data_IF_862649105374
#
_entry.id   IF_862649105374
#
_cell.length_a   1.000
_cell.length_b   1.000
_cell.length_c   1.000
_cell.angle_alpha   90.00
_cell.angle_beta   90.00
_cell.angle_gamma   90.00
#
_symmetry.space_group_name_H-M   'P 1'
#
loop_
_entity.id
_entity.type
_entity.pdbx_description
1 polymer ?
#
# COMPACT_ATOMS: atom_id res chain seq x y z
N UNK A 1 -14.74 11.63 -4.89
CA UNK A 1 -13.47 10.76 -4.74
C UNK A 1 -12.44 11.59 -4.48
N UNK A 2 -11.67 11.81 -3.35
CA UNK A 2 -10.31 12.14 -3.31
C UNK A 2 -9.40 11.15 -3.86
N UNK A 3 -8.02 11.88 -4.24
CA UNK A 3 -7.08 11.37 -4.90
C UNK A 3 -6.69 9.95 -3.99
N UNK A 4 -6.62 10.26 -2.58
CA UNK A 4 -5.92 8.70 -1.35
C UNK A 4 -7.30 8.05 -1.67
N UNK A 5 -8.24 8.15 -1.48
CA UNK A 5 -9.47 6.82 -1.86
C UNK A 5 -9.50 6.32 -3.31
N UNK A 6 -9.11 6.86 -3.93
CA UNK A 6 -8.68 6.61 -5.66
C UNK A 6 -7.10 5.43 -5.57
N UNK A 7 -6.27 5.76 -4.77
CA UNK A 7 -5.39 5.14 -4.44
C UNK A 7 -5.59 3.87 -3.96
N UNK A 8 -6.14 3.79 -2.50
CA UNK A 8 -6.53 3.08 -1.65
C UNK A 8 -7.11 1.49 -2.43
N UNK A 9 -8.44 2.35 -3.20
CA UNK A 9 -9.16 1.22 -3.96
C UNK A 9 -8.50 0.45 -5.10
N UNK A 10 -7.59 1.20 -5.94
CA UNK A 10 -6.39 0.87 -6.69
C UNK A 10 -5.29 -0.48 -5.95
N UNK A 11 -5.21 0.00 -4.95
CA UNK A 11 -4.43 -1.31 -4.19
C UNK A 11 -5.12 -2.38 -3.34
N UNK A 12 -6.64 -2.19 -2.95
CA UNK A 12 -7.46 -2.74 -2.03
C UNK A 12 -7.45 -4.11 -3.37
N UNK A 13 -7.62 -3.68 -4.62
CA UNK A 13 -7.73 -4.70 -6.16
C UNK A 13 -6.88 -5.64 -5.80
N UNK A 14 -5.89 -5.81 -6.16
CA UNK A 14 -4.60 -6.32 -5.95
C UNK A 14 -4.68 -7.07 -4.39
N UNK A 15 -4.16 -6.52 -2.99
CA UNK A 15 -4.36 -6.81 -1.66
C UNK A 15 -5.94 -7.10 -0.37
N UNK A 16 -5.97 -8.05 -1.07
CA UNK A 16 -7.57 -8.70 -0.37
C UNK A 16 -7.32 -8.68 1.79
N UNK A 17 -8.22 -8.46 2.08
CA UNK A 17 -8.10 -8.60 3.55
C UNK A 17 -6.95 -7.70 4.45
N UNK A 18 -6.57 -7.19 4.40
CA UNK A 18 -5.24 -6.47 4.68
C UNK A 18 -5.27 -4.53 4.44
N UNK A 19 -6.99 -4.12 4.58
CA UNK A 19 -7.20 -2.80 4.57
C UNK A 19 -6.33 -1.84 5.86
N UNK A 20 -6.33 -2.25 6.99
CA UNK A 20 -5.91 -1.60 7.91
C UNK A 20 -4.26 -1.18 7.72
N UNK A 21 -3.46 -2.47 6.69
CA UNK A 21 -2.00 -2.58 6.45
C UNK A 21 -2.10 -1.38 5.43
N UNK A 22 -2.62 -1.15 4.44
CA UNK A 22 -3.20 -0.45 3.08
C UNK A 22 -2.81 0.99 3.65
N UNK A 23 -3.88 0.93 5.08
CA UNK A 23 -3.92 2.64 5.29
C UNK A 23 -2.81 3.12 6.48
N UNK A 24 -2.58 1.98 6.71
CA UNK A 24 -1.02 2.21 7.51
C UNK A 24 0.37 2.82 6.75
N UNK A 25 0.51 2.23 5.87
CA UNK A 25 1.29 2.23 4.28
C UNK A 25 0.67 3.77 3.27
N UNK A 26 -0.65 3.89 3.16
CA UNK A 26 -0.64 5.46 2.76
C UNK A 26 -0.35 6.70 3.92
N UNK A 27 -0.73 6.67 5.22
CA UNK A 27 -0.23 7.65 6.13
C UNK A 27 0.95 7.56 6.00
N UNK A 28 1.84 6.58 6.42
CA UNK A 28 3.36 7.05 5.66
C UNK A 28 3.90 7.52 4.92
N UNK A 29 3.34 7.30 3.90
CA UNK A 29 3.57 7.91 2.65
C UNK A 29 3.16 9.38 1.95
N UNK A 30 2.06 9.87 3.22
CA UNK A 30 1.31 11.26 3.19
C UNK A 30 2.58 11.94 4.05
N UNK A 31 2.86 11.70 5.16
CA UNK A 31 3.56 11.81 6.09
C UNK A 31 5.13 11.86 5.95
N UNK A 32 5.55 11.60 4.59
CA UNK A 32 7.29 10.92 4.30
C UNK A 32 7.85 10.37 5.37
N UNK A 33 6.93 9.21 6.25
CA UNK A 33 7.47 8.14 6.84
C UNK A 33 8.11 7.15 6.24
N UNK A 34 8.49 6.15 6.63
CA UNK A 34 8.76 5.21 6.06
C UNK A 34 8.02 3.76 7.47
N UNK A 35 8.02 2.54 6.27
CA UNK A 35 7.43 1.40 6.87
C UNK A 35 8.16 0.27 6.98
N UNK A 36 8.38 -0.60 7.92
CA UNK A 36 8.65 -1.90 7.78
C UNK A 36 8.02 -3.03 7.64
N UNK A 37 7.85 -3.76 6.95
CA UNK A 37 6.67 -4.44 6.73
C UNK A 37 7.16 -5.77 6.80
N UNK A 38 6.43 -6.30 7.91
CA UNK A 38 7.45 -7.82 9.06
C UNK A 38 5.83 -8.58 9.27
N UNK A 39 6.15 -9.74 8.54
CA UNK A 39 5.36 -10.74 8.34
C UNK A 39 5.70 -11.88 8.03
N UNK A 40 5.07 -13.16 7.86
CA UNK A 40 5.59 -14.51 7.85
C UNK A 40 5.48 -14.73 5.89
N UNK A 41 6.10 -15.43 5.49
CA UNK A 41 6.80 -15.32 3.95
C UNK A 41 5.79 -16.00 3.23
N UNK A 42 4.99 -15.17 2.22
CA UNK A 42 3.91 -15.36 0.86
C UNK A 42 2.57 -14.44 1.32
N UNK A 43 2.54 -13.51 2.66
CA UNK A 43 1.90 -12.27 2.98
C UNK A 43 1.42 -11.50 2.12
N UNK A 44 1.72 -11.20 0.85
CA UNK A 44 2.08 -10.04 0.12
C UNK A 44 2.67 -8.93 0.59
N UNK A 45 3.79 -8.82 1.21
CA UNK A 45 3.91 -7.70 1.66
C UNK A 45 4.70 -7.02 0.30
N UNK A 46 5.45 -7.76 -0.73
CA UNK A 46 6.51 -7.35 -1.70
C UNK A 46 4.93 -6.47 -2.94
N UNK A 47 4.15 -7.43 -3.07
CA UNK A 47 2.58 -7.12 -3.75
C UNK A 47 2.23 -5.70 -3.24
N UNK A 48 1.97 -5.59 -1.99
CA UNK A 48 1.48 -4.21 -1.33
C UNK A 48 2.35 -3.32 -1.83
N UNK A 49 3.96 -3.24 -1.69
CA UNK A 49 4.45 -2.15 -1.69
C UNK A 49 4.75 -1.98 -3.48
N UNK A 50 4.69 -3.41 -4.17
CA UNK A 50 4.94 -2.87 -5.61
C UNK A 50 3.38 -2.39 -6.23
N UNK A 51 2.41 -2.22 -5.46
CA UNK A 51 1.25 -2.14 -6.54
C UNK A 51 1.15 -0.55 -5.45
N UNK A 52 1.41 -0.63 -4.54
CA UNK A 52 1.68 0.86 -4.09
C UNK A 52 2.18 2.10 -4.97
N UNK A 53 3.71 1.91 -5.23
CA UNK A 53 4.55 2.12 -6.42
C UNK A 53 3.90 2.57 -7.26
N UNK A 54 3.25 1.40 -7.80
CA UNK A 54 2.26 1.80 -9.44
C UNK A 54 1.38 2.81 -9.09
N UNK A 55 0.64 2.21 -8.39
CA UNK A 55 -0.46 3.46 -7.84
C UNK A 55 -0.81 4.69 -7.95
N UNK A 56 1.51 5.24 -7.90
CA UNK A 56 1.70 6.93 -7.25
C UNK A 56 2.85 7.06 -8.17
N UNK A 57 2.92 6.30 -9.45
CA UNK A 57 3.85 6.24 -10.71
C UNK A 57 5.51 6.30 -9.96
N UNK A 58 5.75 5.29 -8.71
CA UNK A 58 6.86 5.48 -8.27
C UNK A 58 7.22 4.07 -8.72
N UNK A 59 8.86 3.78 -8.35
CA UNK A 59 9.57 2.77 -8.20
C UNK A 59 9.44 2.05 -7.60
N UNK A 60 9.80 0.52 -7.59
CA UNK A 60 9.94 -0.86 -6.30
C UNK A 60 10.69 -1.66 -7.45
#
# INVERSE_FOLDING_TARGET
MNILEKIKENVSKVIVGKEGVIDLAMIALVANGHVLLEDVPGTGKTTLAKTLAKSIDGAF
#
